data_IF_853887292076
#
_entry.id   IF_853887292076
#
_cell.length_a   1.000
_cell.length_b   1.000
_cell.length_c   1.000
_cell.angle_alpha   90.00
_cell.angle_beta   90.00
_cell.angle_gamma   90.00
#
_symmetry.space_group_name_H-M   'P 1'
#
loop_
_entity.id
_entity.type
_entity.pdbx_description
1 polymer ?
#
# COMPACT_ATOMS: atom_id res chain seq x y z
N UNK A 1 -15.36 -4.36 -12.65
CA UNK A 1 -14.02 -3.48 -11.71
C UNK A 1 -12.77 -3.75 -12.52
N UNK A 2 -11.26 -2.74 -12.78
CA UNK A 2 -10.57 -2.78 -12.74
C UNK A 2 -9.62 -4.01 -12.49
N UNK A 3 -10.06 -4.10 -11.27
CA UNK A 3 -9.37 -5.40 -10.23
C UNK A 3 -9.95 -6.57 -10.92
N UNK A 4 -10.86 -6.89 -11.46
CA UNK A 4 -11.44 -8.22 -11.87
C UNK A 4 -11.15 -8.30 -13.42
N UNK A 5 -10.49 -7.38 -13.93
CA UNK A 5 -10.44 -7.55 -15.84
C UNK A 5 -9.53 -8.65 -15.93
N UNK A 6 -9.80 -9.42 -17.20
CA UNK A 6 -8.45 -10.38 -17.48
C UNK A 6 -7.21 -9.87 -18.40
N UNK A 7 -6.09 -10.15 -18.15
CA UNK A 7 -5.40 -10.25 -16.46
C UNK A 7 -6.01 -9.51 -15.92
N UNK A 8 -6.16 -9.73 -14.49
CA UNK A 8 -5.94 -9.21 -13.47
C UNK A 8 -4.55 -7.98 -13.22
N UNK A 9 -4.73 -7.04 -12.56
CA UNK A 9 -3.46 -6.31 -12.26
C UNK A 9 -3.16 -6.75 -11.15
N UNK A 10 -1.45 -7.24 -11.02
CA UNK A 10 -1.07 -7.30 -9.56
C UNK A 10 -0.79 -6.08 -8.38
N UNK A 11 -1.36 -6.12 -7.64
CA UNK A 11 -1.23 -5.11 -6.95
C UNK A 11 -0.40 -5.50 -5.38
N UNK A 12 0.34 -4.21 -4.81
CA UNK A 12 1.33 -4.44 -3.56
C UNK A 12 0.69 -3.23 -3.16
N UNK A 13 0.21 -3.16 -1.82
CA UNK A 13 0.19 -1.76 -1.11
C UNK A 13 0.74 -2.13 0.25
N UNK A 14 1.89 -1.21 0.60
CA UNK A 14 2.85 -1.01 1.94
C UNK A 14 1.88 -0.13 2.61
N UNK A 15 1.58 -0.20 3.62
CA UNK A 15 0.97 0.41 4.47
C UNK A 15 1.39 0.66 6.14
N UNK A 16 1.46 2.52 6.58
CA UNK A 16 1.88 2.83 7.46
C UNK A 16 1.39 2.40 8.48
N UNK A 17 1.89 2.24 9.64
CA UNK A 17 0.68 1.57 10.99
C UNK A 17 -0.22 2.94 11.27
N UNK A 18 0.08 3.91 10.78
CA UNK A 18 -0.98 5.15 11.27
C UNK A 18 -2.23 4.79 11.05
N UNK A 19 -2.35 4.36 9.63
CA UNK A 19 -3.71 3.57 8.63
C UNK A 19 -4.47 3.04 9.52
N UNK A 20 -3.95 2.16 10.50
CA UNK A 20 -4.50 1.06 11.49
C UNK A 20 -5.13 1.66 12.58
N UNK A 21 -4.43 2.81 13.50
CA UNK A 21 -4.75 2.75 14.72
C UNK A 21 -5.34 4.52 14.47
N UNK A 22 -5.20 5.61 13.44
CA UNK A 22 -5.89 6.80 13.72
C UNK A 22 -7.33 6.24 13.40
N UNK A 23 -8.25 6.70 14.07
CA UNK A 23 -10.14 6.76 14.09
C UNK A 23 -10.55 7.53 13.65
N UNK A 24 -10.84 7.28 12.04
CA UNK A 24 -11.63 7.50 11.05
C UNK A 24 -13.15 6.96 11.06
N UNK A 25 -13.99 7.76 10.87
CA UNK A 25 -15.36 7.58 11.36
C UNK A 25 -16.59 6.26 12.51
N UNK A 26 -15.16 6.71 13.69
CA UNK A 26 -15.57 5.57 14.82
C UNK A 26 -15.28 3.98 14.82
N UNK A 27 -15.61 3.54 15.91
CA UNK A 27 -14.81 2.18 15.98
C UNK A 27 -15.73 0.66 14.81
N UNK A 28 -16.61 1.10 14.69
CA UNK A 28 -17.22 0.36 14.06
C UNK A 28 -16.87 0.53 12.34
N UNK A 29 -16.64 1.18 12.08
CA UNK A 29 -16.03 2.11 10.47
C UNK A 29 -14.91 1.60 10.38
N UNK A 30 -13.88 1.82 11.57
CA UNK A 30 -12.50 1.19 11.59
C UNK A 30 -12.55 -0.08 11.49
N UNK A 31 -13.08 -0.77 12.43
CA UNK A 31 -13.37 -2.89 12.06
C UNK A 31 -13.25 -3.05 10.31
N UNK A 32 -14.99 -2.17 10.05
CA UNK A 32 -15.21 -2.87 8.74
C UNK A 32 -13.93 -2.37 7.56
N UNK A 33 -13.26 -1.55 7.86
CA UNK A 33 -12.18 -0.94 7.38
C UNK A 33 -11.15 -2.13 7.02
N UNK A 34 -10.96 -2.41 8.30
CA UNK A 34 -9.52 -3.54 8.44
C UNK A 34 -10.18 -4.84 8.13
N UNK A 35 -11.41 -5.10 8.34
CA UNK A 35 -11.66 -6.82 7.73
C UNK A 35 -12.00 -6.28 5.99
N UNK A 36 -12.08 -5.51 5.43
CA UNK A 36 -12.11 -5.32 3.76
C UNK A 36 -10.75 -5.39 3.54
N UNK A 37 -9.54 -4.95 4.67
CA UNK A 37 -8.28 -5.42 4.18
C UNK A 37 -8.14 -6.63 4.05
N UNK A 38 -8.19 -7.65 4.89
CA UNK A 38 -8.03 -8.99 5.34
C UNK A 38 -8.81 -9.79 3.95
N UNK A 39 -9.45 -9.72 3.71
CA UNK A 39 -11.04 -9.80 2.24
C UNK A 39 -9.66 -9.65 1.64
N UNK A 40 -9.34 -8.13 0.84
CA UNK A 40 -8.91 -8.00 -0.42
C UNK A 40 -7.00 -8.74 -0.35
N UNK A 41 -6.48 -9.01 1.07
CA UNK A 41 -5.49 -9.77 1.12
C UNK A 41 -5.42 -11.75 0.38
N UNK A 42 -6.93 -11.68 0.45
CA UNK A 42 -7.42 -13.16 0.20
C UNK A 42 -6.90 -13.14 -1.53
N UNK A 43 -7.11 -12.10 -2.19
CA UNK A 43 -7.03 -12.06 -3.62
C UNK A 43 -5.83 -12.35 -3.88
N UNK A 44 -5.57 -13.51 -4.79
CA UNK A 44 -4.26 -14.27 -5.47
C UNK A 44 -3.27 -12.83 -5.95
N UNK A 45 -3.64 -11.92 -6.18
CA UNK A 45 -3.52 -10.52 -6.91
C UNK A 45 -3.26 -9.46 -6.47
N UNK A 46 -3.49 -9.47 -4.88
CA UNK A 46 -3.28 -8.64 -3.92
C UNK A 46 -2.31 -9.17 -2.96
N UNK A 47 -1.06 -8.30 -2.29
CA UNK A 47 -0.48 -8.03 -1.45
C UNK A 47 -0.57 -7.21 -0.43
N UNK A 48 -0.90 -7.21 0.59
CA UNK A 48 -0.74 -6.15 1.49
C UNK A 48 0.21 -6.35 2.70
N UNK A 49 1.07 -5.40 3.30
CA UNK A 49 1.76 -5.57 4.23
C UNK A 49 2.03 -4.12 4.71
N UNK A 50 2.28 -4.62 6.05
CA UNK A 50 2.42 -3.22 7.06
C UNK A 50 3.90 -3.06 7.80
N UNK A 51 4.16 -1.25 7.58
CA UNK A 51 5.40 -0.92 7.87
C UNK A 51 5.79 -0.97 9.22
N UNK A 52 6.79 -1.28 10.27
CA UNK A 52 7.26 -1.41 11.43
C UNK A 52 6.39 0.10 12.19
N UNK A 53 6.09 -0.02 13.21
CA UNK A 53 5.62 0.91 13.79
C UNK A 53 6.43 2.23 14.12
N UNK A 54 7.45 2.11 14.88
CA UNK A 54 8.45 3.65 15.68
C UNK A 54 9.85 2.82 14.45
N UNK A 55 9.95 2.80 13.32
CA UNK A 55 11.15 2.69 11.87
C UNK A 55 10.95 3.65 11.12
N UNK A 56 12.33 4.84 10.49
CA UNK A 56 12.56 5.32 9.66
C UNK A 56 12.22 4.73 8.26
N UNK A 57 11.48 5.29 7.65
CA UNK A 57 11.04 4.65 6.29
C UNK A 57 10.78 5.58 5.40
N UNK A 58 11.28 5.71 4.15
CA UNK A 58 11.36 6.77 2.75
C UNK A 58 10.04 6.62 2.36
N UNK A 59 9.02 6.26 3.05
CA UNK A 59 7.76 6.56 2.33
C UNK A 59 7.19 7.98 3.75
N UNK A 60 8.01 8.27 4.69
CA UNK A 60 7.34 9.05 5.37
C UNK A 60 7.32 10.36 5.02
N UNK A 61 8.26 10.67 3.56
CA UNK A 61 8.35 12.31 2.72
C UNK A 61 7.27 12.15 2.06
N UNK A 62 6.18 11.43 2.07
CA UNK A 62 5.16 11.69 0.68
C UNK A 62 4.79 10.01 0.49
N UNK A 63 3.04 9.69 0.86
CA UNK A 63 2.68 8.77 -0.58
C UNK A 63 2.90 8.53 -1.91
N UNK A 64 3.12 7.96 -2.71
CA UNK A 64 3.24 7.48 -4.25
C UNK A 64 2.51 6.34 -4.35
N UNK A 65 2.63 6.27 -6.14
CA UNK A 65 1.94 5.19 -6.91
C UNK A 65 3.04 4.62 -8.04
N UNK A 66 3.32 3.46 -7.98
CA UNK A 66 4.36 3.27 -9.00
C UNK A 66 3.51 2.12 -9.94
N UNK A 67 2.79 2.90 -10.67
CA UNK A 67 2.52 1.82 -11.79
C UNK A 67 3.39 1.27 -13.23
N UNK A 68 4.01 -0.19 -12.67
CA UNK A 68 4.91 -1.04 -13.60
C UNK A 68 4.67 -1.31 -14.45
N UNK A 69 5.32 -1.23 -15.57
CA UNK A 69 4.89 -2.04 -16.97
C UNK A 69 5.93 -2.90 -16.89
N UNK A 70 5.94 -3.80 -18.36
CA UNK A 70 6.89 -4.67 -18.53
C UNK A 70 7.68 -3.77 -19.54
N UNK A 71 9.43 -4.40 -19.69
CA UNK A 71 10.45 -3.57 -20.34
C UNK A 71 10.32 -2.90 -21.36
N UNK A 72 9.02 -3.10 -21.65
CA UNK A 72 8.49 -2.35 -23.18
C UNK A 72 8.04 -0.57 -23.06
N UNK A 73 7.75 -0.56 -21.92
CA UNK A 73 7.42 1.13 -21.53
C UNK A 73 7.70 1.20 -19.94
N UNK A 74 8.07 2.43 -19.82
CA UNK A 74 8.70 2.76 -18.30
C UNK A 74 7.81 3.05 -17.60
N UNK A 75 7.63 3.25 -16.25
CA UNK A 75 6.90 3.03 -15.09
C UNK A 75 6.80 4.76 -15.09
N UNK A 76 5.17 4.52 -14.59
CA UNK A 76 5.33 5.67 -14.63
C UNK A 76 4.88 6.21 -12.35
N UNK A 77 5.23 7.12 -12.19
CA UNK A 77 4.84 7.20 -10.91
C UNK A 77 3.72 8.24 -10.74
N UNK A 78 2.68 8.17 -9.83
CA UNK A 78 1.80 9.23 -9.35
C UNK A 78 2.33 9.89 -8.03
N UNK A 79 2.21 10.91 -7.66
CA UNK A 79 2.32 11.41 -6.44
C UNK A 79 0.96 12.56 -6.35
N UNK A 80 0.33 12.04 -5.07
CA UNK A 80 -1.06 12.87 -4.55
C UNK A 80 -0.57 14.45 -5.09
N UNK A 81 -0.87 15.86 -5.39
CA UNK A 81 -0.63 16.93 -4.78
C UNK A 81 -2.41 16.97 -4.45
N UNK A 82 -2.19 18.48 -3.98
CA UNK A 82 -3.52 19.22 -3.23
C UNK A 82 -4.36 19.11 -4.38
N UNK A 83 -4.53 19.43 -5.21
CA UNK A 83 -5.78 19.78 -6.41
C UNK A 83 -5.51 18.98 -7.45
N UNK A 84 -4.36 18.17 -7.87
CA UNK A 84 -3.97 17.70 -9.12
C UNK A 84 -3.12 16.16 -8.97
N UNK A 85 -3.24 15.36 -9.34
CA UNK A 85 -2.68 14.31 -9.49
C UNK A 85 -1.07 14.45 -10.49
N UNK A 86 -0.03 14.24 -9.91
CA UNK A 86 1.50 14.75 -10.49
C UNK A 86 1.86 13.59 -10.96
N UNK A 87 2.17 13.07 -12.30
CA UNK A 87 2.65 12.18 -13.16
C UNK A 87 4.15 12.42 -13.01
N UNK A 88 4.79 11.14 -13.36
CA UNK A 88 5.91 11.29 -13.57
C UNK A 88 6.72 10.14 -14.08
N UNK A 89 6.68 10.45 -15.69
CA UNK A 89 7.12 9.44 -16.69
C UNK A 89 8.26 9.36 -17.16
N UNK A 90 9.64 10.71 -16.62
CA UNK A 90 11.19 10.42 -16.91
C UNK A 90 11.62 9.50 -16.06
N UNK A 91 12.40 8.39 -17.12
CA UNK A 91 12.57 7.22 -16.38
C UNK A 91 13.22 6.41 -15.29
N UNK A 92 14.53 7.46 -15.27
CA UNK A 92 15.54 7.89 -13.66
C UNK A 92 14.61 8.08 -12.77
N UNK A 93 14.06 9.04 -12.60
CA UNK A 93 12.77 9.50 -11.63
C UNK A 93 12.47 8.30 -11.14
N UNK A 94 11.32 7.40 -12.47
CA UNK A 94 10.43 6.37 -12.03
C UNK A 94 11.52 5.64 -11.07
N UNK A 95 12.58 5.17 -11.95
CA UNK A 95 13.05 3.62 -11.59
C UNK A 95 13.74 4.16 -9.73
N UNK A 96 13.83 5.42 -9.63
CA UNK A 96 14.07 5.73 -8.10
C UNK A 96 13.27 5.25 -7.02
N UNK A 97 11.57 5.83 -7.91
CA UNK A 97 10.62 5.73 -6.66
C UNK A 97 10.76 4.04 -6.60
N UNK A 98 10.30 3.49 -8.06
CA UNK A 98 10.13 1.61 -7.67
C UNK A 98 11.31 1.23 -6.91
N UNK A 99 12.78 1.53 -7.00
CA UNK A 99 13.66 1.39 -5.45
C UNK A 99 13.19 1.71 -4.49
N UNK A 100 12.71 2.92 -4.50
CA UNK A 100 12.02 2.84 -2.93
C UNK A 100 11.25 2.48 -2.24
N UNK A 101 10.27 1.84 -3.20
CA UNK A 101 9.12 0.97 -3.22
C UNK A 101 9.55 -0.27 -2.71
N UNK A 102 11.14 -1.12 -3.77
CA UNK A 102 11.49 -2.19 -3.37
C UNK A 102 11.64 -2.39 -1.64
N UNK A 103 12.66 -0.93 -1.31
CA UNK A 103 13.06 -1.23 0.07
C UNK A 103 12.08 -0.64 1.34
N UNK A 104 10.80 0.00 1.01
CA UNK A 104 9.29 0.05 1.91
C UNK A 104 9.06 -1.70 2.12
N UNK A 105 8.88 -2.40 0.46
CA UNK A 105 8.35 -4.05 0.59
C UNK A 105 9.52 -4.94 1.90
N UNK A 106 10.36 -4.31 1.64
CA UNK A 106 11.66 -5.28 2.75
C UNK A 106 11.87 -4.67 3.63
N UNK A 107 11.73 -3.67 4.31
CA UNK A 107 11.07 -2.95 5.59
C UNK A 107 10.10 -3.82 6.29
N UNK A 108 8.57 -3.86 5.65
CA UNK A 108 7.28 -4.20 5.95
C UNK A 108 7.47 -5.74 6.26
N UNK A 109 6.35 -5.72 7.71
CA UNK A 109 6.34 -7.11 8.13
C UNK A 109 6.12 -8.44 6.75
N UNK A 110 6.38 -8.96 6.77
CA UNK A 110 5.75 -10.25 5.90
C UNK A 110 4.16 -10.09 5.89
N UNK A 111 3.30 -10.92 4.45
CA UNK A 111 2.50 -10.27 4.14
C UNK A 111 1.49 -11.49 5.02
N UNK A 112 1.98 -12.87 6.10
CA UNK A 112 1.37 -13.35 6.72
C UNK A 112 1.76 -12.83 8.21
N UNK A 113 2.38 -12.29 8.82
CA UNK A 113 2.57 -11.54 9.62
C UNK A 113 1.32 -10.33 10.04
N UNK A 114 1.53 -9.52 8.80
CA UNK A 114 0.70 -8.22 8.54
C UNK A 114 -0.69 -8.70 8.92
N UNK A 115 -1.16 -9.61 8.22
CA UNK A 115 -2.75 -10.75 8.40
C UNK A 115 -2.83 -10.55 10.35
N UNK A 116 -1.93 -11.03 10.88
CA UNK A 116 -2.20 -10.95 11.90
C UNK A 116 -2.15 -9.77 12.97
N UNK A 117 -1.57 -8.98 12.40
CA UNK A 117 -1.02 -7.28 12.74
C UNK A 117 -2.29 -6.71 12.70
N UNK A 118 -3.10 -7.09 11.48
CA UNK A 118 -4.68 -6.44 11.76
C UNK A 118 -5.41 -6.74 11.73
N UNK A 119 -5.58 -8.39 12.30
CA UNK A 119 -6.64 -9.33 13.23
C UNK A 119 -6.36 -8.21 14.26
N UNK A 120 -5.01 -7.90 14.95
CA UNK A 120 -4.98 -7.95 16.39
C UNK A 120 -5.94 -6.64 16.48
N UNK A 121 -5.70 -5.64 15.82
CA UNK A 121 -5.96 -4.19 15.79
C UNK A 121 -7.24 -4.55 15.85
N UNK A 122 -8.12 -5.32 14.91
CA UNK A 122 -9.35 -5.22 15.10
C UNK A 122 -9.81 -5.81 16.10
N UNK A 123 -9.55 -6.44 17.32
CA UNK A 123 -9.96 -6.42 18.44
C UNK A 123 -9.81 -5.61 19.34
N UNK A 124 -8.40 -5.01 19.52
CA UNK A 124 -8.52 -4.00 20.42
C UNK A 124 -9.25 -2.45 20.01
N UNK A 125 -9.98 -2.79 18.76
CA UNK A 125 -11.04 -1.71 18.13
C UNK A 125 -12.26 -1.64 19.33
N UNK A 126 -12.88 -1.07 20.38
CA UNK A 126 -13.50 -1.33 20.99
C UNK A 126 -15.24 -1.55 20.71
#
# INVERSE_FOLDING_TARGET
MILDRDPAPKIKAILWWPVLKNKVGGPAVMRNQLQHLLDLAQRPNITIQVLPEDEFHVGMTGNFTVFAFDDAEPDVVALPARDELRLIEEKTSADAYTSDFLVLEEQAHPPLDTLDIIRTRIKEIG
#
